data_IF_761906019716
#
_entry.id   IF_761906019716
#
_cell.length_a   1.000
_cell.length_b   1.000
_cell.length_c   1.000
_cell.angle_alpha   90.00
_cell.angle_beta   90.00
_cell.angle_gamma   90.00
#
_symmetry.space_group_name_H-M   'P 1'
#
loop_
_entity.id
_entity.type
_entity.pdbx_description
1 polymer ?
#
# COMPACT_ATOMS: atom_id res chain seq x y z
N UNK A 1 -29.36 3.91 -7.39
CA UNK A 1 -28.41 2.40 -6.79
C UNK A 1 -28.86 2.00 -8.15
N UNK A 2 -28.88 2.51 -9.79
CA UNK A 2 -29.44 1.61 -10.65
C UNK A 2 -28.85 -0.07 -10.91
N UNK A 3 -29.05 -0.99 -11.09
CA UNK A 3 -28.95 -1.96 -10.69
C UNK A 3 -27.64 -2.70 -11.73
N UNK A 4 -26.77 -3.65 -11.24
CA UNK A 4 -25.84 -4.25 -11.91
C UNK A 4 -26.17 -4.68 -13.18
N UNK A 5 -27.53 -4.89 -13.35
CA UNK A 5 -28.15 -6.16 -14.35
C UNK A 5 -28.56 -5.52 -15.88
N UNK A 6 -29.15 -4.42 -15.68
CA UNK A 6 -29.93 -3.63 -16.86
C UNK A 6 -28.73 -2.75 -17.97
N UNK A 7 -27.71 -3.83 -18.29
CA UNK A 7 -26.71 -3.63 -19.52
C UNK A 7 -27.18 -4.31 -20.79
N UNK A 8 -27.59 -3.58 -21.77
CA UNK A 8 -27.77 -3.64 -23.19
C UNK A 8 -27.28 -5.07 -23.67
N UNK A 9 -28.08 -6.18 -23.59
CA UNK A 9 -27.65 -7.32 -24.41
C UNK A 9 -26.40 -7.82 -25.41
N UNK A 10 -26.37 -6.43 -25.97
CA UNK A 10 -24.96 -6.18 -26.61
C UNK A 10 -24.06 -5.72 -26.09
N UNK A 11 -23.55 -4.67 -24.82
CA UNK A 11 -22.65 -4.47 -24.15
C UNK A 11 -22.20 -5.87 -23.62
N UNK A 12 -23.13 -6.62 -23.11
CA UNK A 12 -22.73 -8.15 -22.48
C UNK A 12 -21.64 -8.66 -23.25
N UNK A 13 -22.28 -8.85 -24.75
CA UNK A 13 -21.86 -9.81 -25.64
C UNK A 13 -20.59 -9.67 -26.08
N UNK A 14 -20.80 -8.00 -26.31
CA UNK A 14 -19.21 -7.45 -27.27
C UNK A 14 -18.07 -7.97 -25.83
N UNK A 15 -18.18 -7.90 -24.74
CA UNK A 15 -17.70 -8.20 -23.48
C UNK A 15 -17.05 -9.57 -23.12
N UNK A 16 -18.26 -10.42 -23.33
CA UNK A 16 -17.96 -12.40 -23.28
C UNK A 16 -17.20 -12.64 -24.44
N UNK A 17 -17.47 -12.15 -26.13
CA UNK A 17 -16.86 -12.63 -27.30
C UNK A 17 -15.33 -11.89 -27.34
N UNK A 18 -14.40 -10.49 -26.42
CA UNK A 18 -13.69 -10.05 -26.11
C UNK A 18 -12.27 -10.47 -25.46
N UNK A 19 -13.22 -11.17 -24.37
CA UNK A 19 -12.36 -12.02 -23.50
C UNK A 19 -12.58 -13.34 -24.39
N UNK A 20 -12.89 -13.99 -25.33
CA UNK A 20 -12.68 -15.20 -25.86
C UNK A 20 -11.87 -14.89 -26.97
N UNK A 21 -11.41 -14.27 -27.48
CA UNK A 21 -10.57 -13.87 -28.29
C UNK A 21 -9.60 -12.96 -28.09
N UNK A 22 -9.11 -12.67 -26.78
CA UNK A 22 -8.10 -11.82 -26.40
C UNK A 22 -6.54 -12.69 -26.07
N UNK A 23 -6.79 -13.52 -26.38
CA UNK A 23 -5.39 -14.52 -26.61
C UNK A 23 -4.95 -14.77 -27.78
N UNK A 24 -6.24 -15.06 -28.46
CA UNK A 24 -6.13 -15.52 -30.39
C UNK A 24 -5.80 -14.23 -31.30
N UNK A 25 -6.55 -13.52 -30.89
CA UNK A 25 -6.47 -12.19 -31.91
C UNK A 25 -7.01 -10.69 -30.59
N UNK A 26 -5.74 -10.52 -30.26
CA UNK A 26 -5.98 -9.27 -29.26
C UNK A 26 -6.24 -7.96 -30.20
N UNK A 27 -5.93 -7.68 -31.31
CA UNK A 27 -6.74 -6.54 -32.40
C UNK A 27 -8.05 -7.15 -32.27
N UNK A 28 -8.76 -7.78 -32.52
CA UNK A 28 -10.13 -7.66 -32.69
C UNK A 28 -10.60 -7.80 -31.31
N UNK A 29 -10.52 -8.29 -30.33
CA UNK A 29 -11.06 -8.00 -28.67
C UNK A 29 -10.79 -6.75 -28.18
N UNK A 30 -9.62 -5.86 -28.64
CA UNK A 30 -9.59 -4.31 -28.77
C UNK A 30 -10.99 -3.77 -29.36
N UNK A 31 -11.15 -4.22 -30.60
CA UNK A 31 -11.85 -3.33 -31.58
C UNK A 31 -13.45 -3.62 -30.83
N UNK A 32 -13.69 -5.00 -30.71
CA UNK A 32 -14.99 -5.21 -29.81
C UNK A 32 -14.99 -4.47 -28.75
N UNK A 33 -14.59 -4.64 -27.81
CA UNK A 33 -14.37 -3.18 -27.03
C UNK A 33 -14.40 -1.89 -26.99
N UNK A 34 -13.69 -1.27 -28.14
CA UNK A 34 -13.97 0.17 -28.96
C UNK A 34 -15.20 0.34 -29.34
N UNK A 35 -15.85 -0.93 -29.93
CA UNK A 35 -17.30 -0.51 -30.21
C UNK A 35 -18.18 -0.46 -28.69
N UNK A 36 -18.04 -1.45 -28.04
CA UNK A 36 -18.56 -1.68 -26.60
C UNK A 36 -18.69 -0.02 -25.99
N UNK A 37 -17.55 0.74 -25.66
CA UNK A 37 -17.05 1.88 -25.26
C UNK A 37 -17.94 2.98 -26.43
N UNK A 38 -18.54 2.79 -27.70
CA UNK A 38 -19.54 3.91 -28.40
C UNK A 38 -20.83 3.97 -27.81
N UNK A 39 -20.91 2.20 -27.47
CA UNK A 39 -22.24 1.89 -27.21
C UNK A 39 -22.42 2.53 -25.44
N UNK A 40 -21.53 2.35 -24.97
CA UNK A 40 -21.75 3.05 -23.56
C UNK A 40 -21.62 4.64 -23.38
N UNK A 41 -21.20 4.87 -24.14
CA UNK A 41 -21.49 6.75 -24.29
C UNK A 41 -23.10 6.75 -25.34
N UNK A 42 -23.02 6.80 -26.26
CA UNK A 42 -24.36 6.30 -26.96
C UNK A 42 -25.76 6.67 -25.85
N UNK A 43 -25.62 5.29 -25.07
CA UNK A 43 -26.34 5.36 -23.91
C UNK A 43 -25.94 6.55 -22.33
N UNK A 44 -25.19 7.25 -22.68
CA UNK A 44 -24.98 8.05 -21.17
C UNK A 44 -23.90 7.22 -20.28
N UNK A 45 -23.91 6.16 -20.33
CA UNK A 45 -23.69 5.61 -19.66
C UNK A 45 -21.99 5.79 -19.50
N UNK A 46 -21.31 6.30 -18.27
CA UNK A 46 -19.75 6.33 -17.88
C UNK A 46 -19.85 5.01 -17.48
N UNK A 47 -17.68 4.55 -17.84
CA UNK A 47 -17.48 3.19 -17.35
C UNK A 47 -16.69 3.38 -15.74
N UNK A 48 -17.28 2.21 -15.36
CA UNK A 48 -17.09 2.26 -14.20
C UNK A 48 -15.34 2.40 -13.91
N UNK A 49 -14.71 2.88 -12.64
CA UNK A 49 -13.13 2.78 -12.45
C UNK A 49 -12.82 0.99 -12.78
N UNK A 50 -13.20 0.07 -12.10
CA UNK A 50 -13.38 -1.14 -12.56
C UNK A 50 -12.51 -1.07 -13.94
N UNK A 51 -14.24 -0.62 -14.56
CA UNK A 51 -13.72 -1.21 -16.22
C UNK A 51 -12.85 -0.48 -17.07
N UNK A 52 -12.59 1.19 -16.23
CA UNK A 52 -11.28 1.87 -16.56
C UNK A 52 -9.25 1.25 -16.13
N UNK A 53 -9.86 0.38 -15.44
CA UNK A 53 -8.64 -0.60 -14.72
C UNK A 53 -8.27 -1.68 -16.01
N UNK A 54 -8.91 -2.10 -16.63
CA UNK A 54 -9.47 -3.51 -17.52
C UNK A 54 -9.02 -3.33 -18.84
N UNK A 55 -9.53 -1.90 -19.48
CA UNK A 55 -10.14 -1.62 -20.87
C UNK A 55 -9.18 0.00 -21.01
N UNK A 56 -8.31 -0.43 -22.10
CA UNK A 56 -8.09 0.72 -22.10
C UNK A 56 -9.35 1.63 -22.74
N UNK A 57 -9.63 2.91 -22.06
CA UNK A 57 -10.52 3.76 -23.19
C UNK A 57 -9.90 4.48 -24.61
N UNK A 58 -8.92 4.28 -24.85
CA UNK A 58 -8.98 4.91 -26.48
C UNK A 58 -8.69 4.10 -27.48
N UNK A 59 -8.14 2.41 -27.35
CA UNK A 59 -8.20 1.60 -28.27
C UNK A 59 -8.76 0.34 -27.98
N UNK A 60 -9.59 0.23 -26.76
CA UNK A 60 -10.31 -0.91 -26.35
C UNK A 60 -9.52 -1.99 -26.00
N UNK A 61 -8.15 -1.90 -25.70
CA UNK A 61 -7.33 -2.67 -25.36
C UNK A 61 -7.51 -3.77 -23.92
N UNK A 62 -7.44 -4.70 -24.23
CA UNK A 62 -7.72 -5.37 -22.37
C UNK A 62 -6.24 -5.59 -22.11
N UNK A 63 -5.95 -4.52 -20.35
CA UNK A 63 -5.14 -4.24 -19.95
C UNK A 63 -5.36 -5.13 -18.60
N UNK A 64 -4.09 -5.78 -18.42
CA UNK A 64 -3.76 -7.22 -17.97
C UNK A 64 -2.00 -6.57 -17.04
N UNK A 65 -1.89 -6.60 -15.79
CA UNK A 65 -0.63 -6.37 -15.66
C UNK A 65 0.14 -7.52 -15.67
N UNK A 66 1.50 -6.97 -16.12
CA UNK A 66 2.21 -8.01 -16.50
C UNK A 66 2.26 -8.59 -17.78
N UNK A 67 1.30 -8.40 -18.62
CA UNK A 67 1.27 -8.87 -20.04
C UNK A 67 1.44 -7.39 -21.08
N UNK A 68 2.09 -6.95 -21.27
CA UNK A 68 2.57 -5.13 -21.95
C UNK A 68 1.86 -4.34 -21.57
N UNK A 69 0.85 -4.53 -20.52
CA UNK A 69 0.40 -3.44 -19.54
C UNK A 69 1.39 -3.51 -17.79
N UNK A 70 1.85 -1.45 -18.01
CA UNK A 70 2.34 -1.13 -16.62
C UNK A 70 1.56 -0.88 -15.93
N UNK A 71 1.53 -1.20 -14.60
CA UNK A 71 0.86 -0.63 -13.15
C UNK A 71 1.81 0.19 -12.43
N UNK A 72 1.55 1.24 -12.27
CA UNK A 72 2.30 1.98 -11.89
C UNK A 72 1.59 2.95 -10.48
N UNK A 73 1.96 2.50 -9.15
CA UNK A 73 1.09 3.41 -7.89
C UNK A 73 1.84 4.38 -7.34
N UNK A 74 1.35 5.59 -7.93
CA UNK A 74 1.88 6.71 -7.91
C UNK A 74 1.68 7.68 -5.99
N UNK A 75 2.19 7.90 -5.37
CA UNK A 75 1.72 8.49 -4.14
C UNK A 75 2.07 9.98 -4.60
N UNK A 76 1.16 11.07 -4.53
CA UNK A 76 1.83 12.59 -5.27
C UNK A 76 2.02 13.38 -3.53
N UNK A 77 3.01 12.88 -3.52
CA UNK A 77 3.91 13.94 -2.26
C UNK A 77 3.39 15.28 -2.33
N UNK A 78 2.64 15.65 -1.54
CA UNK A 78 2.62 17.06 -1.56
C UNK A 78 4.18 18.34 -1.21
N UNK A 79 4.71 18.57 -2.44
CA UNK A 79 5.99 18.87 -2.11
C UNK A 79 5.87 20.21 -1.29
N UNK A 80 6.37 19.56 0.09
CA UNK A 80 6.37 20.67 1.10
C UNK A 80 7.41 21.55 0.18
N UNK A 81 6.92 23.14 1.12
CA UNK A 81 7.62 24.03 0.08
C UNK A 81 8.55 24.19 0.85
N UNK A 82 10.35 24.10 -0.02
CA UNK A 82 11.11 24.05 1.01
C UNK A 82 11.40 25.88 1.48
N UNK A 83 11.58 26.22 2.70
CA UNK A 83 12.18 27.86 2.95
C UNK A 83 11.00 28.60 3.30
N UNK A 84 10.23 28.33 4.23
CA UNK A 84 10.38 29.86 4.75
C UNK A 84 10.40 29.91 6.62
N UNK A 85 11.31 29.90 6.98
CA UNK A 85 11.41 30.40 8.42
C UNK A 85 10.37 32.10 8.61
N UNK A 86 9.38 31.69 9.08
CA UNK A 86 8.99 32.90 9.35
C UNK A 86 7.86 32.41 10.66
N UNK A 87 8.29 32.61 11.52
CA UNK A 87 7.77 33.33 12.67
C UNK A 87 5.96 33.33 13.15
N UNK A 88 5.96 32.91 14.41
CA UNK A 88 4.32 32.86 15.14
C UNK A 88 3.81 34.02 14.27
N UNK A 89 2.27 33.86 13.97
CA UNK A 89 1.40 34.82 14.24
C UNK A 89 0.47 33.86 14.69
N UNK A 90 -0.38 33.46 15.66
CA UNK A 90 -1.15 32.82 16.47
C UNK A 90 -2.40 33.60 15.99
N UNK A 91 -3.64 33.42 15.15
CA UNK A 91 -4.58 33.48 15.12
C UNK A 91 -5.62 33.18 13.48
N UNK A 92 -5.40 31.61 13.58
CA UNK A 92 -6.48 30.70 12.91
C UNK A 92 -5.92 29.31 13.16
N UNK A 93 -6.51 28.91 14.13
CA UNK A 93 -6.81 27.30 14.14
C UNK A 93 -7.79 26.75 14.23
N UNK A 94 -8.33 27.07 12.97
CA UNK A 94 -8.91 25.66 12.07
C UNK A 94 -7.63 24.72 11.74
N UNK A 95 -7.61 23.94 12.58
CA UNK A 95 -6.62 22.44 12.00
C UNK A 95 -7.36 22.14 10.56
N UNK A 96 -6.57 22.43 9.93
CA UNK A 96 -6.64 21.55 9.01
C UNK A 96 -5.68 19.88 8.84
N UNK A 97 -6.50 19.22 8.76
CA UNK A 97 -5.62 17.78 9.10
C UNK A 97 -5.02 17.75 7.91
N UNK A 98 -3.76 17.24 8.29
CA UNK A 98 -2.78 17.16 6.99
C UNK A 98 -3.21 16.80 5.66
N UNK A 99 -2.78 17.25 4.33
CA UNK A 99 -3.53 17.06 2.78
C UNK A 99 -3.15 15.27 2.58
N UNK A 100 -4.42 14.98 3.06
CA UNK A 100 -4.41 13.42 2.84
C UNK A 100 -3.40 12.86 1.42
N UNK A 101 -1.92 12.30 1.40
CA UNK A 101 -1.62 12.21 0.30
C UNK A 101 -1.95 11.41 -0.86
N UNK A 102 -2.69 12.28 -2.01
CA UNK A 102 -3.55 11.86 -2.92
C UNK A 102 -2.45 10.72 -3.73
N UNK A 103 -3.14 9.73 -3.40
CA UNK A 103 -2.45 8.09 -4.47
C UNK A 103 -3.06 7.88 -5.87
N UNK A 104 -2.56 7.43 -6.78
CA UNK A 104 -3.15 7.02 -7.65
C UNK A 104 -2.78 5.77 -8.43
N UNK A 105 -3.61 4.91 -9.20
CA UNK A 105 -2.89 3.74 -9.94
C UNK A 105 -3.37 4.22 -11.54
N UNK A 106 -1.64 4.48 -11.77
CA UNK A 106 -1.53 5.14 -13.08
C UNK A 106 -1.17 3.45 -13.77
N UNK A 107 -2.44 3.16 -14.91
CA UNK A 107 -2.73 2.02 -16.01
C UNK A 107 -1.89 2.88 -17.15
N UNK A 108 -0.87 1.87 -17.77
CA UNK A 108 0.05 2.05 -19.12
C UNK A 108 -0.63 1.06 -20.51
N UNK A 109 -1.11 1.60 -21.33
CA UNK A 109 -2.09 0.79 -22.30
C UNK A 109 -0.65 -0.09 -23.08
N UNK A 110 -0.41 -1.40 -22.86
CA UNK A 110 0.89 -1.89 -23.49
C UNK A 110 0.65 -2.26 -25.46
N UNK A 111 -0.82 -1.44 -25.60
CA UNK A 111 -0.77 -1.60 -27.27
C UNK A 111 -0.57 0.21 -27.88
N UNK A 112 -1.29 0.85 -27.37
CA UNK A 112 -1.15 2.46 -27.70
C UNK A 112 -0.87 3.51 -26.31
N UNK A 113 0.24 3.22 -25.94
CA UNK A 113 1.13 3.49 -24.40
C UNK A 113 0.23 4.56 -24.23
N UNK A 114 -1.13 4.56 -24.05
CA UNK A 114 -2.57 5.80 -23.30
C UNK A 114 -2.35 5.39 -21.63
N UNK A 115 -2.33 6.51 -20.87
CA UNK A 115 -1.83 6.33 -19.76
C UNK A 115 -3.39 6.72 -18.54
N UNK A 116 -3.94 5.69 -18.00
CA UNK A 116 -5.07 6.15 -17.29
C UNK A 116 -4.69 5.73 -16.01
N UNK A 117 -5.14 7.13 -15.26
CA UNK A 117 -4.92 7.48 -13.95
C UNK A 117 -6.41 7.48 -13.21
N UNK A 118 -6.46 6.49 -11.82
CA UNK A 118 -7.05 6.40 -11.13
C UNK A 118 -7.02 7.01 -9.91
N UNK A 119 -7.73 7.58 -9.15
CA UNK A 119 -7.34 8.63 -8.21
C UNK A 119 -8.28 7.38 -6.89
N UNK A 120 -7.05 7.00 -5.32
CA UNK A 120 -7.56 6.02 -4.53
C UNK A 120 -7.57 7.33 -3.32
N UNK A 121 -8.45 6.87 -2.66
CA UNK A 121 -9.16 7.29 -1.55
C UNK A 121 -7.88 7.10 -0.35
N UNK A 122 -8.00 7.77 0.52
CA UNK A 122 -7.21 7.86 1.40
C UNK A 122 -7.54 6.77 2.71
N UNK A 123 -6.65 5.70 2.82
CA UNK A 123 -6.51 4.68 3.49
C UNK A 123 -7.08 5.34 5.09
N UNK A 124 -8.10 4.64 5.91
CA UNK A 124 -8.33 5.20 6.85
C UNK A 124 -7.21 4.73 7.99
N UNK A 125 -7.29 5.55 8.48
CA UNK A 125 -5.97 5.72 9.77
C UNK A 125 -6.08 4.61 10.88
N UNK A 126 -5.04 3.75 10.92
CA UNK A 126 -4.79 2.56 11.62
C UNK A 126 -4.55 2.93 12.99
N UNK A 127 -5.41 2.97 13.66
CA UNK A 127 -5.69 2.91 15.70
C UNK A 127 -4.78 1.49 16.04
N UNK A 128 -3.68 2.10 15.80
CA UNK A 128 -2.66 1.10 17.12
C UNK A 128 -3.10 1.34 18.09
N UNK A 129 -4.30 0.19 18.79
CA UNK A 129 -3.92 0.40 20.54
C UNK A 129 -2.44 0.32 21.13
N UNK A 130 -2.24 1.15 21.61
CA UNK A 130 -1.30 1.29 22.36
C UNK A 130 -1.58 0.08 23.52
N UNK A 131 -1.09 -1.23 23.88
CA UNK A 131 -0.91 -1.90 24.85
C UNK A 131 -0.15 -1.17 26.15
N UNK A 132 -1.08 -0.24 27.21
CA UNK A 132 -0.81 0.27 28.38
C UNK A 132 -0.02 -0.50 29.00
N UNK A 133 1.34 -1.38 29.38
CA UNK A 133 1.47 -2.01 30.37
C UNK A 133 0.63 -1.85 31.54
N UNK A 134 -0.62 -2.31 32.10
CA UNK A 134 -0.43 -2.01 33.41
C UNK A 134 0.64 -2.85 34.28
N UNK A 135 0.54 -1.73 35.02
CA UNK A 135 1.70 -1.81 36.36
C UNK A 135 0.77 -2.80 37.37
N UNK A 136 1.30 -4.25 37.31
CA UNK A 136 0.97 -5.12 37.76
C UNK A 136 1.70 -4.65 39.77
N UNK A 137 0.62 -4.18 40.30
CA UNK A 137 0.65 -3.93 41.60
C UNK A 137 0.66 -5.42 42.72
N UNK A 138 2.02 -6.15 42.70
CA UNK A 138 2.01 -6.80 44.02
C UNK A 138 1.93 -6.17 45.45
N UNK A 139 0.90 -6.55 46.18
CA UNK A 139 0.68 -6.26 47.20
C UNK A 139 1.24 -7.29 48.11
N UNK A 140 2.52 -7.26 48.56
CA UNK A 140 3.20 -8.28 50.11
C UNK A 140 4.28 -7.73 49.99
N UNK A 141 4.49 -7.34 51.57
CA UNK A 141 5.43 -7.51 52.58
C UNK A 141 6.72 -7.61 51.95
N UNK A 142 7.56 -6.58 52.80
CA UNK A 142 8.80 -6.16 53.84
C UNK A 142 10.27 -7.69 53.20
N UNK A 143 10.88 -7.04 52.79
CA UNK A 143 12.43 -6.97 53.29
C UNK A 143 13.26 -5.98 52.76
N UNK A 144 14.33 -5.70 53.43
CA UNK A 144 15.39 -4.85 53.08
C UNK A 144 16.72 -5.17 52.10
N UNK A 145 16.92 -4.11 51.76
CA UNK A 145 18.27 -3.97 51.09
C UNK A 145 18.20 -4.11 50.04
N UNK A 146 19.01 -3.11 49.49
CA UNK A 146 20.12 -2.22 47.83
C UNK A 146 18.99 -1.95 46.67
N UNK A 147 18.88 -0.42 46.76
CA UNK A 147 19.02 0.58 45.78
C UNK A 147 20.23 1.06 45.73
N UNK A 148 20.98 1.92 44.40
CA UNK A 148 20.40 2.12 43.65
C UNK A 148 21.61 2.42 42.33
N UNK A 149 20.33 2.53 40.73
CA UNK A 149 21.02 3.15 40.15
C UNK A 149 20.23 3.89 38.93
N UNK A 150 19.87 4.84 38.47
CA UNK A 150 19.08 6.25 38.56
C UNK A 150 19.20 5.98 36.25
N UNK A 151 17.93 6.09 35.79
CA UNK A 151 18.03 5.88 34.62
C UNK A 151 18.25 6.93 33.57
N UNK A 152 19.73 7.72 34.38
CA UNK A 152 20.07 9.10 33.24
C UNK A 152 21.36 8.60 33.68
N UNK A 153 22.41 7.93 32.53
CA UNK A 153 23.75 7.55 32.50
C UNK A 153 24.23 8.30 31.25
N UNK A 154 24.80 8.92 31.03
CA UNK A 154 25.42 9.83 30.16
C UNK A 154 26.47 8.82 28.59
N UNK A 155 26.20 9.63 27.23
CA UNK A 155 26.52 9.08 26.27
C UNK A 155 27.96 8.04 26.33
N UNK A 156 29.17 8.29 27.57
CA UNK A 156 30.24 7.91 27.87
C UNK A 156 29.69 6.34 28.33
N UNK A 157 28.91 6.04 29.41
CA UNK A 157 28.51 4.62 29.87
C UNK A 157 27.93 3.99 28.90
N UNK A 158 26.96 3.94 28.30
CA UNK A 158 26.10 3.55 27.22
C UNK A 158 27.39 2.44 26.17
N UNK A 159 28.26 3.36 25.79
CA UNK A 159 29.68 2.67 24.62
C UNK A 159 30.45 1.08 25.48
N UNK A 160 30.69 1.11 27.10
CA UNK A 160 31.38 0.24 27.62
C UNK A 160 30.82 -1.00 27.89
N UNK A 161 28.99 -0.56 28.35
CA UNK A 161 28.21 -1.80 28.33
C UNK A 161 27.34 -2.18 27.49
N UNK A 162 27.65 -1.30 25.86
CA UNK A 162 27.68 -2.20 24.64
C UNK A 162 28.72 -3.36 24.19
N UNK A 163 29.82 -3.13 24.98
CA UNK A 163 31.19 -4.05 24.26
C UNK A 163 30.58 -5.67 25.42
N UNK A 164 30.30 -5.51 26.76
CA UNK A 164 30.14 -6.40 27.53
C UNK A 164 28.88 -7.07 26.81
N UNK A 165 27.56 -6.63 26.53
CA UNK A 165 26.33 -7.14 26.50
C UNK A 165 26.57 -7.63 24.60
N UNK A 166 27.38 -6.90 23.89
CA UNK A 166 27.17 -7.87 22.84
C UNK A 166 28.28 -9.32 22.55
N UNK A 167 29.04 -9.22 23.53
CA UNK A 167 30.28 -10.73 24.15
C UNK A 167 29.07 -11.90 25.01
N UNK A 168 28.28 -11.31 25.50
CA UNK A 168 27.29 -11.88 26.24
C UNK A 168 26.01 -12.28 25.47
N UNK A 169 25.77 -11.56 24.22
CA UNK A 169 24.83 -12.22 22.76
C UNK A 169 25.89 -13.28 22.35
N UNK A 170 26.84 -12.74 21.83
CA UNK A 170 27.72 -13.68 20.79
C UNK A 170 28.08 -15.39 21.66
N UNK A 171 27.67 -15.46 22.74
CA UNK A 171 28.29 -16.39 24.20
C UNK A 171 26.70 -17.42 24.32
N UNK A 172 25.98 -16.82 24.02
CA UNK A 172 24.84 -17.09 24.06
C UNK A 172 24.16 -17.53 22.54
N UNK A 173 24.52 -16.71 21.57
CA UNK A 173 24.17 -17.41 19.94
C UNK A 173 25.09 -18.97 19.77
N UNK A 174 26.21 -19.05 20.26
CA UNK A 174 26.97 -20.45 20.72
C UNK A 174 26.12 -21.53 21.20
N UNK A 175 25.48 -21.52 22.61
CA UNK A 175 24.43 -22.31 23.32
C UNK A 175 23.75 -22.68 22.54
N UNK A 176 22.96 -21.91 21.21
CA UNK A 176 21.67 -22.36 20.48
C UNK A 176 21.78 -22.57 19.39
N UNK A 177 22.82 -24.08 19.31
CA UNK A 177 22.66 -24.78 17.96
C UNK A 177 21.70 -25.60 17.70
N UNK A 178 20.16 -24.91 17.33
CA UNK A 178 19.23 -25.27 17.02
C UNK A 178 18.24 -24.35 16.73
N UNK A 179 18.51 -23.49 15.95
CA UNK A 179 17.43 -22.54 15.38
C UNK A 179 16.83 -23.14 14.01
N UNK A 180 15.57 -23.09 14.50
CA UNK A 180 14.65 -24.37 13.60
C UNK A 180 14.05 -23.41 12.14
N UNK A 181 14.66 -22.03 11.78
CA UNK A 181 14.59 -21.87 10.72
C UNK A 181 15.66 -21.28 9.61
N UNK A 182 16.90 -22.87 10.31
CA UNK A 182 18.31 -22.50 9.13
C UNK A 182 17.85 -23.31 7.93
N UNK A 183 17.70 -22.66 6.56
CA UNK A 183 18.14 -23.22 5.50
C UNK A 183 18.79 -24.21 5.21
N UNK A 184 19.60 -24.71 6.20
CA UNK A 184 20.08 -25.78 6.01
C UNK A 184 19.55 -27.11 7.00
N UNK A 185 18.27 -27.28 7.48
CA UNK A 185 17.36 -27.90 8.12
C UNK A 185 16.29 -28.52 7.60
N UNK A 186 15.94 -27.81 5.79
CA UNK A 186 14.92 -27.81 4.74
C UNK A 186 15.39 -29.15 3.73
N UNK A 187 17.27 -28.86 3.39
CA UNK A 187 17.73 -29.09 2.81
C UNK A 187 17.97 -30.85 3.08
N UNK A 188 17.96 -31.16 4.50
CA UNK A 188 18.66 -32.75 4.47
C UNK A 188 17.18 -33.63 4.42
N UNK A 189 16.77 -34.43 3.39
CA UNK A 189 16.16 -35.54 3.04
C UNK A 189 14.90 -35.86 3.65
#
# INVERSE_FOLDING_TARGET
MASITAHSPAINYLTDAAHVLRNAAPETSAHLLSQRAALLYAHDMAPSDLQRQLVCAACGHIMIPGQATELKLETLRTRRPKGRRAQSSALDKTARPGSARERSKDFSCGFCARVTRISLPAPEAITRRKVTKSRIQDSTTNNEVQKPATANASSKKRAKNRKAGLQALLSGQQQRQSNPLSLASFMKK
#
